data_IF_327950090810
#
_entry.id   IF_327950090810
#
_cell.length_a   1.000
_cell.length_b   1.000
_cell.length_c   1.000
_cell.angle_alpha   90.00
_cell.angle_beta   90.00
_cell.angle_gamma   90.00
#
_symmetry.space_group_name_H-M   'P 1'
#
loop_
_entity.id
_entity.type
_entity.pdbx_description
1 polymer ?
#
# COMPACT_ATOMS: atom_id res chain seq x y z
N UNK A 1 22.36 4.62 17.79
CA UNK A 1 22.86 3.69 17.65
C UNK A 1 21.50 3.46 16.44
N UNK A 2 21.59 3.10 15.02
CA UNK A 2 20.74 2.51 14.37
C UNK A 2 20.01 1.44 14.49
N UNK A 3 19.26 1.53 14.69
CA UNK A 3 18.33 0.52 15.17
C UNK A 3 17.84 -0.34 13.63
N UNK A 4 17.75 -1.73 14.15
CA UNK A 4 16.92 -2.78 13.46
C UNK A 4 15.59 -2.63 12.61
N UNK A 5 15.14 -2.58 11.55
CA UNK A 5 14.20 -2.21 10.61
C UNK A 5 13.66 -3.75 9.70
N UNK A 6 12.46 -4.24 10.42
CA UNK A 6 11.86 -5.33 9.82
C UNK A 6 10.94 -5.11 8.77
N UNK A 7 11.04 -5.30 7.50
CA UNK A 7 10.12 -5.23 6.64
C UNK A 7 9.33 -6.39 5.81
N UNK A 8 8.31 -6.46 6.11
CA UNK A 8 7.34 -7.62 5.96
C UNK A 8 6.62 -7.60 4.27
N UNK A 9 6.65 -8.41 3.59
CA UNK A 9 5.96 -8.41 2.38
C UNK A 9 4.37 -9.52 2.66
N UNK A 10 3.33 -9.15 2.14
CA UNK A 10 1.96 -10.12 2.72
C UNK A 10 1.27 -9.90 1.56
N UNK A 11 0.68 -10.71 1.22
CA UNK A 11 -0.54 -10.69 -0.14
C UNK A 11 -2.24 -10.69 0.15
N UNK A 12 -2.98 -10.10 -0.36
CA UNK A 12 -4.33 -10.73 0.28
C UNK A 12 -5.17 -11.81 -0.50
N UNK A 13 -5.75 -12.28 -0.47
CA UNK A 13 -6.81 -13.41 -0.90
C UNK A 13 -8.32 -12.82 -1.45
N UNK A 14 -9.18 -12.05 -1.43
CA UNK A 14 -9.99 -11.56 -1.63
C UNK A 14 -9.91 -11.01 -3.18
N UNK A 15 -10.61 -11.65 -4.18
CA UNK A 15 -10.31 -11.12 -5.35
C UNK A 15 -8.65 -11.21 -6.41
N UNK A 16 -7.81 -12.38 -5.29
CA UNK A 16 -6.54 -12.59 -5.79
C UNK A 16 -6.39 -14.01 -5.66
N UNK A 17 -5.45 -14.76 -6.15
CA UNK A 17 -5.20 -16.42 -5.98
C UNK A 17 -5.29 -16.33 -4.79
N UNK A 18 -5.57 -17.82 -4.66
CA UNK A 18 -5.88 -17.80 -3.01
C UNK A 18 -4.02 -18.94 -2.67
N UNK A 19 -4.17 -18.71 -1.55
CA UNK A 19 -2.52 -18.85 -1.05
C UNK A 19 -3.16 -19.17 0.52
N UNK A 20 -2.11 -19.67 1.46
CA UNK A 20 -2.42 -19.52 2.57
C UNK A 20 -2.81 -18.18 3.67
N UNK A 21 -3.24 -18.48 4.30
CA UNK A 21 -3.89 -17.05 5.17
C UNK A 21 -3.00 -16.51 5.81
N UNK A 22 -3.02 -14.74 5.56
CA UNK A 22 -2.23 -13.79 5.33
C UNK A 22 -1.66 -13.23 7.11
N UNK A 23 -3.43 -13.68 7.37
CA UNK A 23 -3.57 -13.18 9.25
C UNK A 23 -2.74 -14.26 10.15
N UNK A 24 -2.57 -15.34 9.80
CA UNK A 24 -1.72 -16.78 10.99
C UNK A 24 -0.07 -16.21 10.14
N UNK A 25 -0.30 -16.20 8.88
CA UNK A 25 1.41 -15.90 8.75
C UNK A 25 1.89 -14.66 8.93
N UNK A 26 1.23 -13.31 9.15
CA UNK A 26 1.86 -12.52 9.69
C UNK A 26 1.54 -12.62 11.22
N UNK A 27 1.04 -13.70 12.31
CA UNK A 27 1.29 -13.83 13.80
C UNK A 27 2.23 -14.58 13.47
N UNK A 28 2.51 -15.83 12.83
CA UNK A 28 3.90 -16.46 12.89
C UNK A 28 5.33 -15.68 12.77
N UNK A 29 5.17 -15.18 11.78
CA UNK A 29 6.63 -14.33 11.28
C UNK A 29 6.25 -13.07 13.09
N UNK A 30 5.59 -12.20 13.21
CA UNK A 30 5.80 -12.02 14.47
C UNK A 30 6.10 -12.18 15.58
N UNK A 31 5.72 -13.49 15.52
CA UNK A 31 6.57 -13.93 17.07
C UNK A 31 8.07 -14.38 16.87
N UNK A 32 8.57 -14.82 15.62
CA UNK A 32 10.11 -14.48 15.46
C UNK A 32 10.52 -13.45 15.71
N UNK A 33 10.05 -12.09 15.08
CA UNK A 33 11.03 -10.86 14.45
C UNK A 33 10.99 -9.78 16.42
N UNK A 34 9.49 -10.22 17.19
CA UNK A 34 9.56 -9.62 17.79
C UNK A 34 10.98 -9.39 19.07
N UNK A 35 11.85 -10.35 19.23
CA UNK A 35 12.99 -10.92 19.60
C UNK A 35 14.00 -9.18 19.29
N UNK A 36 13.92 -9.37 17.76
CA UNK A 36 15.05 -8.82 17.06
C UNK A 36 14.71 -7.43 16.83
N UNK A 37 13.67 -6.85 16.84
CA UNK A 37 12.96 -5.11 16.76
C UNK A 37 11.70 -4.98 16.80
N UNK A 38 11.23 -3.50 17.40
CA UNK A 38 10.25 -3.46 17.32
C UNK A 38 9.91 -2.42 16.20
N UNK A 39 10.31 -1.83 15.60
CA UNK A 39 10.37 -1.54 14.06
C UNK A 39 10.24 -2.39 12.91
N UNK A 40 9.24 -2.69 12.75
CA UNK A 40 8.32 -3.15 11.87
C UNK A 40 7.94 -2.98 10.85
N UNK A 41 7.54 -2.94 9.44
CA UNK A 41 6.81 -2.24 8.31
C UNK A 41 6.18 -3.35 7.39
N UNK A 42 5.21 -3.57 7.54
CA UNK A 42 3.97 -4.73 6.61
C UNK A 42 3.62 -3.72 5.71
N UNK A 43 4.19 -4.55 4.11
CA UNK A 43 3.41 -3.83 2.30
C UNK A 43 2.73 -5.37 2.64
N UNK A 44 1.11 -4.47 2.95
CA UNK A 44 0.13 -5.51 2.34
C UNK A 44 -0.45 -5.39 1.09
N UNK A 45 -0.12 -6.06 0.28
CA UNK A 45 -0.45 -6.07 -1.52
C UNK A 45 -1.96 -7.05 -1.51
N UNK A 46 -2.90 -6.25 -1.60
CA UNK A 46 -4.39 -6.93 -1.55
C UNK A 46 -5.37 -6.00 -2.25
N UNK A 47 -6.20 -6.83 -3.12
CA UNK A 47 -7.18 -5.71 -3.98
C UNK A 47 -8.57 -5.65 -2.47
N UNK A 48 -9.02 -6.21 -1.79
CA UNK A 48 -10.05 -5.92 -0.67
C UNK A 48 -9.83 -4.83 0.14
N UNK A 49 -10.48 -3.53 -0.23
CA UNK A 49 -10.31 -2.93 0.96
C UNK A 49 -10.89 -3.15 2.46
N UNK A 50 -11.52 -4.13 2.41
CA UNK A 50 -12.02 -4.46 4.10
C UNK A 50 -11.07 -5.66 4.37
N UNK A 51 -10.20 -6.23 3.54
CA UNK A 51 -9.20 -7.35 3.77
C UNK A 51 -8.10 -6.42 4.38
N UNK A 52 -7.75 -5.20 3.85
CA UNK A 52 -6.35 -4.43 3.98
C UNK A 52 -6.94 -3.42 5.58
N UNK A 53 -7.94 -3.11 5.95
CA UNK A 53 -8.88 -2.59 7.22
C UNK A 53 -8.28 -3.41 7.86
N UNK A 54 -9.08 -5.06 7.62
CA UNK A 54 -8.91 -5.77 8.65
C UNK A 54 -7.45 -6.12 9.13
N UNK A 55 -6.52 -6.71 7.94
CA UNK A 55 -5.22 -6.80 8.19
C UNK A 55 -4.55 -5.44 9.40
N UNK A 56 -4.94 -4.33 9.26
CA UNK A 56 -4.81 -3.14 9.60
C UNK A 56 -5.15 -3.23 11.11
N UNK A 57 -6.56 -3.65 12.01
CA UNK A 57 -7.11 -4.08 13.23
C UNK A 57 -6.66 -5.04 13.41
N UNK A 58 -6.04 -6.15 12.83
CA UNK A 58 -5.57 -7.07 13.46
C UNK A 58 -4.16 -6.51 14.13
N UNK A 59 -2.86 -6.14 13.24
CA UNK A 59 -1.84 -5.64 13.37
C UNK A 59 -1.50 -4.63 14.52
N UNK A 60 -2.77 -4.06 15.05
CA UNK A 60 -2.20 -2.52 15.35
C UNK A 60 -1.85 -2.93 16.77
N UNK A 61 -1.13 -1.74 17.04
CA UNK A 61 0.17 -1.93 18.39
C UNK A 61 1.12 -2.89 18.48
N UNK A 62 1.26 -3.99 17.37
CA UNK A 62 2.26 -5.42 16.78
C UNK A 62 3.22 -5.39 15.65
N UNK A 63 3.06 -3.71 15.34
CA UNK A 63 3.87 -2.89 14.23
C UNK A 63 3.95 -1.97 14.25
N UNK A 64 4.52 -1.09 13.46
CA UNK A 64 5.16 0.40 13.34
C UNK A 64 3.75 0.74 12.26
N UNK A 65 4.22 0.23 10.98
CA UNK A 65 3.06 0.90 10.11
C UNK A 65 2.73 -0.32 9.25
N UNK A 66 1.43 -0.34 8.58
CA UNK A 66 1.08 -1.48 7.44
C UNK A 66 0.78 -0.47 6.51
N UNK A 67 1.23 -0.64 5.18
CA UNK A 67 1.11 0.01 3.97
C UNK A 67 0.48 -0.84 2.71
N UNK A 68 -0.65 -0.42 2.70
CA UNK A 68 -1.36 -1.41 1.41
C UNK A 68 -1.28 -0.80 0.09
N UNK A 69 -0.88 -1.90 -0.95
CA UNK A 69 -0.94 -1.76 -2.52
C UNK A 69 -1.24 -2.69 -3.22
N UNK A 70 -1.40 -2.71 -4.71
CA UNK A 70 -1.79 -3.40 -5.57
C UNK A 70 -2.66 -2.55 -6.16
N UNK A 71 -3.64 -1.76 -5.80
CA UNK A 71 -4.86 -1.34 -6.69
C UNK A 71 -4.25 -0.22 -7.36
N UNK A 72 -3.05 0.21 -7.29
CA UNK A 72 -2.83 1.43 -7.93
C UNK A 72 -3.13 3.12 -7.87
N UNK A 73 -4.11 2.78 -7.12
CA UNK A 73 -4.77 4.10 -6.95
C UNK A 73 -4.15 4.68 -5.12
N UNK A 74 -3.44 5.63 -5.15
CA UNK A 74 -3.31 6.10 -3.56
C UNK A 74 -4.51 6.58 -3.08
N UNK A 75 -5.12 5.93 -1.92
CA UNK A 75 -6.29 6.14 -0.83
C UNK A 75 -5.81 7.57 -0.28
N UNK A 76 -6.56 8.31 0.26
CA UNK A 76 -6.48 9.64 1.07
C UNK A 76 -7.04 9.06 3.05
N UNK A 77 -6.51 7.95 3.30
CA UNK A 77 -6.82 7.25 4.81
C UNK A 77 -5.78 7.17 5.40
N UNK A 78 -4.53 7.58 5.45
CA UNK A 78 -3.51 7.82 5.86
C UNK A 78 -3.61 7.79 7.66
N UNK A 79 -3.23 7.26 8.39
CA UNK A 79 -3.77 7.92 10.29
C UNK A 79 -2.85 6.64 10.79
N UNK A 80 -2.77 7.00 12.27
CA UNK A 80 -2.43 6.55 13.53
C UNK A 80 -3.71 5.91 13.80
N UNK A 81 -3.44 4.28 14.04
CA UNK A 81 -4.57 3.56 14.55
C UNK A 81 -4.53 3.70 16.13
N UNK A 82 -5.60 2.77 16.66
CA UNK A 82 -5.38 3.45 18.11
C UNK A 82 -4.44 2.94 19.01
N UNK A 83 -3.79 1.59 18.75
CA UNK A 83 -2.47 0.95 19.58
C UNK A 83 -1.34 1.72 18.88
N UNK A 84 -1.20 2.56 17.78
CA UNK A 84 0.05 3.72 17.41
C UNK A 84 0.73 2.82 16.25
N UNK A 85 -0.02 1.96 15.23
CA UNK A 85 0.43 2.05 14.22
C UNK A 85 -0.08 2.57 12.89
N UNK A 86 0.89 3.10 12.21
CA UNK A 86 0.35 4.16 11.05
C UNK A 86 0.07 3.04 9.88
N UNK A 87 -1.17 3.40 9.32
CA UNK A 87 -1.69 2.83 8.21
C UNK A 87 -2.54 3.94 6.87
N UNK A 88 -2.24 3.48 5.84
CA UNK A 88 -3.06 3.61 4.66
C UNK A 88 -3.43 2.28 4.25
N UNK A 89 -4.54 2.48 3.17
CA UNK A 89 -5.00 1.28 2.67
C UNK A 89 -4.64 1.05 1.29
N UNK A 90 -4.12 2.11 0.79
CA UNK A 90 -3.34 1.96 -1.06
C UNK A 90 -2.45 3.23 -0.84
N UNK A 91 -1.05 2.98 -1.04
CA UNK A 91 0.24 3.83 -1.58
C UNK A 91 -0.05 4.69 -2.91
N UNK A 92 -0.74 3.73 -3.52
CA UNK A 92 -0.63 4.40 -5.08
C UNK A 92 0.39 3.34 -6.00
N UNK A 93 0.02 3.65 -6.92
CA UNK A 93 1.22 3.29 -8.17
C UNK A 93 2.24 4.79 -7.89
N UNK A 94 3.77 4.64 -8.22
CA UNK A 94 4.90 5.36 -9.33
C UNK A 94 4.93 4.87 -10.62
N UNK A 95 4.37 5.74 -11.44
CA UNK A 95 4.02 5.21 -12.89
C UNK A 95 3.27 6.35 -13.60
N UNK A 96 3.24 5.96 -14.74
CA UNK A 96 1.86 7.21 -15.67
C UNK A 96 0.78 6.98 -15.03
N UNK A 97 0.15 7.95 -14.96
CA UNK A 97 -1.13 7.98 -14.49
C UNK A 97 -2.54 8.92 -15.70
N UNK A 98 -1.81 9.44 -16.32
CA UNK A 98 -2.20 9.28 -18.10
C UNK A 98 -2.36 8.00 -18.66
N UNK A 99 -3.28 7.10 -17.83
CA UNK A 99 -3.48 5.76 -18.23
C UNK A 99 -4.31 5.24 -17.69
N UNK A 100 -4.88 4.06 -17.45
CA UNK A 100 -5.56 3.22 -16.89
C UNK A 100 -4.92 2.46 -15.81
N UNK A 101 -4.70 2.22 -14.77
CA UNK A 101 -4.10 1.36 -14.27
C UNK A 101 -1.97 1.24 -14.67
N UNK A 102 -1.39 1.80 -15.30
CA UNK A 102 -0.51 2.24 -15.59
C UNK A 102 0.05 2.09 -17.12
N UNK A 103 -1.95 1.33 -17.53
CA UNK A 103 -1.89 0.33 -19.41
C UNK A 103 -2.25 1.91 -19.91
N UNK A 104 -2.08 2.15 -21.29
CA UNK A 104 -2.70 2.84 -22.30
C UNK A 104 -4.06 2.65 -22.25
N UNK A 105 -4.90 4.07 -21.97
CA UNK A 105 -6.12 4.24 -21.85
C UNK A 105 -7.17 3.28 -22.89
N UNK A 106 -6.60 3.58 -24.08
CA UNK A 106 -7.33 3.39 -25.49
C UNK A 106 -7.20 1.14 -25.44
N UNK A 107 -6.27 0.55 -24.90
CA UNK A 107 -6.10 -0.82 -24.66
C UNK A 107 -7.14 -1.16 -23.43
N UNK A 108 -6.87 -1.01 -22.76
CA UNK A 108 -7.81 -0.67 -21.21
C UNK A 108 -9.27 -0.68 -21.85
N UNK A 109 -10.07 1.09 -22.86
CA UNK A 109 -11.00 0.56 -22.71
C UNK A 109 -11.65 -0.59 -23.78
N UNK A 110 -11.08 -0.44 -24.58
CA UNK A 110 -11.44 -1.81 -25.75
C UNK A 110 -11.71 -2.97 -24.98
N UNK A 111 -10.76 -3.37 -24.14
CA UNK A 111 -10.98 -4.21 -23.18
C UNK A 111 -12.57 -4.63 -22.90
N UNK A 112 -13.26 -3.68 -22.12
CA UNK A 112 -14.19 -3.47 -21.53
C UNK A 112 -15.37 -3.16 -22.73
N UNK A 113 -15.03 -2.43 -23.84
CA UNK A 113 -16.64 -2.04 -24.66
C UNK A 113 -16.44 -3.35 -25.02
N UNK A 114 -15.30 -3.83 -25.93
CA UNK A 114 -15.54 -4.67 -27.21
C UNK A 114 -15.49 -6.18 -26.00
N UNK A 115 -15.11 -6.37 -24.97
CA UNK A 115 -14.37 -8.44 -24.14
C UNK A 115 -13.98 -8.63 -25.03
N UNK A 116 -12.86 -8.46 -25.55
CA UNK A 116 -11.90 -9.14 -26.27
C UNK A 116 -10.60 -8.84 -25.57
N UNK A 117 -9.47 -9.59 -25.88
CA UNK A 117 -7.88 -9.73 -25.82
C UNK A 117 -7.30 -8.74 -26.16
N UNK A 118 -6.60 -7.97 -25.37
CA UNK A 118 -6.17 -6.32 -25.74
C UNK A 118 -4.38 -6.47 -25.28
N UNK A 119 -3.45 -6.39 -26.06
CA UNK A 119 -2.06 -6.19 -25.92
C UNK A 119 -1.80 -5.28 -24.75
N UNK A 120 -1.25 -5.76 -23.78
CA UNK A 120 -0.79 -5.13 -22.46
C UNK A 120 0.52 -3.76 -23.41
N UNK A 121 -0.08 -2.67 -22.95
CA UNK A 121 0.85 -1.64 -23.31
C UNK A 121 0.67 -0.72 -22.40
N UNK A 122 2.00 -0.45 -21.59
CA UNK A 122 2.98 0.35 -20.74
C UNK A 122 1.95 2.35 -21.41
N UNK A 123 1.44 3.03 -20.46
CA UNK A 123 1.65 4.17 -20.67
C UNK A 123 3.33 4.76 -20.79
N UNK A 124 3.44 5.84 -20.65
CA UNK A 124 4.56 6.82 -20.45
C UNK A 124 4.09 8.03 -20.09
N UNK A 125 3.03 9.11 -20.43
CA UNK A 125 2.81 9.99 -19.83
C UNK A 125 2.62 10.67 -18.71
N UNK A 126 2.54 11.71 -17.91
CA UNK A 126 2.26 11.90 -17.03
C UNK A 126 2.27 11.29 -15.53
N UNK A 127 3.59 11.15 -15.24
CA UNK A 127 4.05 10.07 -14.00
C UNK A 127 4.18 10.59 -12.68
N UNK A 128 3.80 9.95 -12.08
CA UNK A 128 3.65 10.77 -10.65
C UNK A 128 4.59 9.52 -9.80
N UNK A 129 5.35 9.98 -8.79
CA UNK A 129 5.78 9.26 -7.77
C UNK A 129 4.50 9.51 -6.58
N UNK A 130 4.24 8.17 -5.84
CA UNK A 130 3.29 7.73 -5.03
C UNK A 130 3.88 7.42 -4.02
N UNK A 131 3.45 7.27 -2.95
CA UNK A 131 4.22 6.97 -1.40
C UNK A 131 4.02 7.63 0.04
N UNK A 132 4.44 6.97 0.79
CA UNK A 132 4.25 7.20 2.62
C UNK A 132 5.63 8.02 3.04
N UNK A 133 5.50 9.05 3.79
CA UNK A 133 6.49 9.38 4.52
C UNK A 133 6.29 8.81 6.21
N UNK A 134 7.00 8.23 6.90
CA UNK A 134 6.87 7.82 8.30
C UNK A 134 8.05 8.22 8.91
N UNK A 135 7.55 9.09 9.82
CA UNK A 135 8.11 9.02 11.34
C UNK A 135 8.10 8.25 12.76
N UNK A 136 8.98 7.10 12.88
CA UNK A 136 8.70 6.00 13.78
C UNK A 136 9.82 6.36 14.89
N UNK A 137 8.76 6.27 16.07
CA UNK A 137 9.47 6.41 17.36
C UNK A 137 10.26 4.94 17.81
N UNK A 138 11.76 4.83 17.84
CA UNK A 138 13.07 3.77 17.71
C UNK A 138 13.09 3.23 19.19
N UNK A 139 12.60 3.81 20.15
CA UNK A 139 12.18 2.86 21.75
C UNK A 139 10.87 2.14 21.40
N UNK A 140 10.02 2.76 21.17
CA UNK A 140 8.32 2.23 21.52
C UNK A 140 8.14 1.49 19.98
N UNK A 141 8.34 1.67 19.29
CA UNK A 141 8.31 1.32 17.64
C UNK A 141 7.29 1.40 16.93
N UNK A 142 6.18 2.93 17.98
CA UNK A 142 4.90 3.49 17.28
C UNK A 142 5.12 4.77 16.42
N UNK A 143 4.42 4.84 15.43
CA UNK A 143 4.22 5.94 14.17
C UNK A 143 3.78 7.19 15.10
N UNK A 144 4.73 8.26 14.79
CA UNK A 144 4.45 9.58 15.52
C UNK A 144 3.98 10.33 14.35
N UNK A 145 3.99 10.70 13.03
CA UNK A 145 3.88 11.13 11.91
C UNK A 145 3.83 10.24 10.74
N UNK A 146 2.31 10.13 10.04
CA UNK A 146 2.48 9.52 8.58
C UNK A 146 1.81 10.64 7.31
N UNK A 147 2.22 10.55 6.38
CA UNK A 147 1.88 11.58 5.17
C UNK A 147 1.85 10.74 4.09
N UNK A 148 0.86 11.39 3.27
CA UNK A 148 1.05 10.89 1.67
C UNK A 148 2.12 11.71 0.98
N UNK A 149 2.85 10.91 0.33
CA UNK A 149 3.56 11.51 -1.43
C UNK A 149 3.26 11.09 -2.11
N UNK A 150 2.66 12.35 -3.02
CA UNK A 150 2.25 12.34 -4.13
C UNK A 150 2.60 13.82 -5.45
N UNK A 151 3.68 13.04 -5.84
CA UNK A 151 4.07 14.34 -6.81
C UNK A 151 4.48 13.62 -8.37
N UNK A 152 4.42 14.90 -9.34
CA UNK A 152 3.88 16.05 -8.98
C UNK A 152 2.15 15.79 -8.66
N UNK A 153 1.91 16.98 -7.77
CA UNK A 153 -0.24 16.75 -7.40
C UNK A 153 -0.41 16.88 -9.10
N UNK A 154 -1.80 16.51 -9.03
CA UNK A 154 -2.69 15.92 -9.67
C UNK A 154 -3.32 17.77 -10.15
N UNK A 155 -2.94 17.75 -11.48
CA UNK A 155 -3.98 19.33 -12.08
C UNK A 155 -5.30 19.31 -10.95
N UNK A 156 -5.82 19.73 -10.34
CA UNK A 156 -7.01 20.36 -9.77
C UNK A 156 -7.77 21.51 -10.11
N UNK A 157 -7.18 22.54 -11.12
CA UNK A 157 -7.51 23.59 -11.74
C UNK A 157 -6.95 23.85 -13.15
N UNK A 158 -7.79 24.00 -14.12
CA UNK A 158 -7.54 24.62 -15.33
C UNK A 158 -7.84 26.09 -15.43
N UNK A 159 -5.97 27.15 -15.65
CA UNK A 159 -5.97 27.94 -15.53
C UNK A 159 -6.16 28.73 -17.20
N UNK A 160 -6.85 29.40 -17.69
CA UNK A 160 -6.87 29.94 -19.04
C UNK A 160 -5.69 30.62 -19.20
#
# INVERSE_FOLDING_TARGET
KKGKVAVLNLQGRTFMPTIDCPFRSADWILSKLKSETKMIIVDFHAEATAEKQAMGHHLDGRISALIGTHTHIQTSDERILPQGTGYITDSGMSGPYDSVIGMKAQAALNRFLYQTPQKYEAAKNDVHLCGVFLKIDSETGKTKLIERINFPEFTKEITD
#
